data_IF_183739042618
#
_entry.id   IF_183739042618
#
_cell.length_a   1.000
_cell.length_b   1.000
_cell.length_c   1.000
_cell.angle_alpha   90.00
_cell.angle_beta   90.00
_cell.angle_gamma   90.00
#
_symmetry.space_group_name_H-M   'P 1'
#
loop_
_entity.id
_entity.type
_entity.pdbx_description
1 polymer ?
#
# COMPACT_ATOMS: atom_id res chain seq x y z
N UNK A 1 52.15 -36.30 6.39
CA UNK A 1 51.82 -35.52 5.19
C UNK A 1 50.43 -35.66 4.54
N UNK A 2 49.97 -36.78 4.81
CA UNK A 2 48.30 -36.71 4.24
C UNK A 2 47.30 -35.85 4.99
N UNK A 3 47.64 -35.72 7.12
CA UNK A 3 46.78 -34.93 6.94
C UNK A 3 46.79 -33.25 7.09
N UNK A 4 47.71 -32.74 6.63
CA UNK A 4 47.78 -31.67 6.15
C UNK A 4 47.30 -31.19 4.95
N UNK A 5 46.60 -32.02 3.84
CA UNK A 5 46.34 -31.79 2.64
C UNK A 5 44.79 -32.51 2.84
N UNK A 6 44.60 -32.89 4.29
CA UNK A 6 43.01 -32.42 4.36
C UNK A 6 42.47 -31.78 5.54
N UNK A 7 43.56 -30.90 6.04
CA UNK A 7 43.09 -29.57 6.48
C UNK A 7 43.30 -28.53 5.39
N UNK A 8 43.87 -28.47 4.27
CA UNK A 8 43.70 -27.32 3.62
C UNK A 8 42.78 -27.58 2.16
N UNK A 9 42.69 -29.02 2.31
CA UNK A 9 41.48 -29.18 1.34
C UNK A 9 39.98 -28.98 2.25
N UNK A 10 39.69 -29.04 3.28
CA UNK A 10 38.74 -28.46 4.24
C UNK A 10 38.56 -26.71 4.06
N UNK A 11 40.00 -26.41 4.63
CA UNK A 11 39.18 -24.42 4.46
C UNK A 11 38.90 -24.10 2.99
N UNK A 12 39.53 -24.97 2.00
CA UNK A 12 39.18 -24.22 0.80
C UNK A 12 37.71 -24.66 0.10
N UNK A 13 37.29 -25.42 0.74
CA UNK A 13 36.05 -25.77 0.64
C UNK A 13 34.71 -25.55 1.62
N UNK A 14 35.15 -24.89 2.64
CA UNK A 14 34.63 -23.65 4.04
C UNK A 14 34.23 -22.44 3.25
N UNK A 15 35.57 -22.17 2.47
CA UNK A 15 35.95 -20.25 1.97
C UNK A 15 34.54 -20.49 0.82
N UNK A 16 34.18 -21.88 -0.12
CA UNK A 16 33.57 -21.78 -1.12
C UNK A 16 32.12 -21.41 -0.79
N UNK A 17 31.59 -22.23 0.48
CA UNK A 17 30.38 -21.85 0.61
C UNK A 17 29.49 -20.34 1.40
N UNK A 18 30.56 -19.50 1.61
CA UNK A 18 30.38 -18.24 2.24
C UNK A 18 30.11 -17.69 0.76
N UNK A 19 30.67 -17.60 -0.27
CA UNK A 19 30.97 -16.79 -1.58
C UNK A 19 29.28 -16.50 -2.20
N UNK A 20 28.11 -16.82 -1.82
CA UNK A 20 26.97 -17.05 -2.24
C UNK A 20 26.89 -15.29 -3.27
N UNK A 21 26.41 -15.47 -4.34
CA UNK A 21 26.41 -14.15 -5.16
C UNK A 21 25.34 -13.07 -4.56
N UNK A 22 25.57 -11.77 -3.89
CA UNK A 22 24.25 -11.37 -4.05
C UNK A 22 23.88 -10.80 -5.48
N UNK A 23 22.41 -11.29 -5.55
CA UNK A 23 21.46 -10.97 -6.75
C UNK A 23 20.86 -9.75 -6.55
N UNK A 24 20.84 -8.62 -6.51
CA UNK A 24 19.74 -7.61 -6.72
C UNK A 24 18.83 -8.24 -7.66
N UNK A 25 17.69 -7.85 -6.53
CA UNK A 25 16.26 -7.59 -7.09
C UNK A 25 16.07 -6.91 -8.00
N UNK A 26 16.28 -6.75 -9.05
CA UNK A 26 16.13 -6.05 -10.34
C UNK A 26 14.93 -6.51 -11.16
N UNK A 27 13.90 -6.17 -10.51
CA UNK A 27 12.63 -6.64 -11.61
C UNK A 27 11.34 -6.78 -10.56
N UNK A 28 11.13 -5.22 -10.03
CA UNK A 28 9.66 -4.60 -10.11
C UNK A 28 8.99 -4.11 -11.74
N UNK A 29 8.95 -4.95 -12.29
CA UNK A 29 7.81 -4.35 -13.33
C UNK A 29 7.14 -3.37 -12.99
N UNK A 30 7.43 -2.12 -13.51
CA UNK A 30 6.89 -1.05 -12.54
C UNK A 30 5.14 -1.25 -13.62
N UNK A 31 4.24 -1.56 -13.11
CA UNK A 31 2.89 -1.90 -14.19
C UNK A 31 2.48 -0.54 -14.38
N UNK A 32 2.56 0.23 -15.68
CA UNK A 32 1.94 1.62 -16.40
C UNK A 32 0.72 2.02 -15.56
N UNK A 33 1.17 2.78 -14.43
CA UNK A 33 -0.05 3.53 -13.97
C UNK A 33 -0.53 4.33 -14.45
N UNK A 34 -1.66 4.63 -14.93
CA UNK A 34 -2.91 5.45 -15.35
C UNK A 34 -2.73 6.76 -14.20
N UNK A 35 -2.89 8.12 -15.24
CA UNK A 35 -2.79 9.21 -14.27
C UNK A 35 -4.19 9.05 -13.20
N UNK A 36 -3.78 8.97 -11.88
CA UNK A 36 -4.37 9.31 -10.81
C UNK A 36 -5.12 10.22 -9.91
N UNK A 37 -5.82 10.99 -10.91
CA UNK A 37 -6.25 12.25 -10.36
C UNK A 37 -7.18 12.15 -8.82
N UNK A 38 -6.45 12.99 -7.44
CA UNK A 38 -6.95 12.88 -6.58
C UNK A 38 -7.69 14.18 -6.63
N UNK A 39 -9.31 13.86 -5.74
CA UNK A 39 -9.98 15.36 -5.80
C UNK A 39 -9.41 16.14 -3.90
N UNK A 40 -8.25 15.45 -3.59
CA UNK A 40 -8.17 15.73 -1.96
C UNK A 40 -6.58 15.60 -1.71
N UNK A 41 -6.46 16.07 -0.64
CA UNK A 41 -5.12 16.40 -0.58
C UNK A 41 -3.40 14.87 -0.08
N UNK A 42 -4.53 13.94 0.05
CA UNK A 42 -4.26 12.57 0.55
C UNK A 42 -3.18 12.86 1.97
N UNK A 43 -3.32 14.13 2.38
CA UNK A 43 -2.74 14.41 4.29
C UNK A 43 -4.11 14.24 4.64
N UNK A 44 -3.53 13.15 5.49
CA UNK A 44 -4.56 13.43 6.95
C UNK A 44 -4.59 14.95 8.00
N UNK A 45 -5.46 15.23 7.32
CA UNK A 45 -6.16 16.74 7.98
C UNK A 45 -7.04 15.74 9.61
N UNK A 46 -6.70 16.45 10.27
CA UNK A 46 -7.46 16.16 12.01
C UNK A 46 -8.70 17.34 11.72
N UNK A 47 -9.42 16.62 11.26
CA UNK A 47 -11.26 16.70 11.07
C UNK A 47 -11.76 17.98 12.14
N UNK A 48 -11.01 17.52 13.57
CA UNK A 48 -11.48 19.00 14.65
C UNK A 48 -10.96 20.19 14.72
N UNK A 49 -9.98 20.40 13.86
CA UNK A 49 -9.51 21.26 13.61
C UNK A 49 -9.85 21.99 12.25
N UNK A 50 -10.49 21.81 11.18
CA UNK A 50 -10.65 22.06 10.01
C UNK A 50 -11.97 22.79 10.37
N UNK A 51 -12.10 24.37 9.49
CA UNK A 51 -13.11 25.10 10.03
C UNK A 51 -14.63 24.76 9.27
N UNK A 52 -14.49 24.05 8.23
CA UNK A 52 -15.68 23.63 7.77
C UNK A 52 -16.13 21.78 7.78
N UNK A 53 -17.22 21.73 7.75
CA UNK A 53 -17.72 20.57 7.84
C UNK A 53 -17.62 19.40 7.09
N UNK A 54 -16.78 18.71 6.95
CA UNK A 54 -16.88 17.62 5.76
C UNK A 54 -16.96 16.35 6.15
N UNK A 55 -17.99 15.54 5.10
CA UNK A 55 -18.38 13.97 5.39
C UNK A 55 -17.80 13.38 4.60
N UNK A 56 -17.44 12.41 4.73
CA UNK A 56 -16.68 11.18 4.25
C UNK A 56 -17.34 9.93 4.18
N UNK A 57 -17.65 9.53 2.82
CA UNK A 57 -18.35 8.48 2.74
C UNK A 57 -17.42 7.51 2.03
N UNK A 58 -17.51 6.48 2.40
CA UNK A 58 -16.21 5.13 1.97
C UNK A 58 -17.49 4.14 0.90
N UNK A 59 -16.80 3.59 0.32
CA UNK A 59 -17.54 2.95 -1.11
C UNK A 59 -18.38 1.90 -0.07
N UNK A 60 -17.97 1.07 0.87
CA UNK A 60 -18.30 -0.10 1.56
C UNK A 60 -19.95 0.39 2.24
N UNK A 61 -19.62 2.31 2.75
CA UNK A 61 -20.88 2.20 3.19
C UNK A 61 -22.32 2.69 1.68
N UNK A 62 -21.52 2.99 1.01
CA UNK A 62 -22.44 3.08 -0.44
C UNK A 62 -23.28 1.79 -0.95
N UNK A 63 -22.22 0.82 -0.65
CA UNK A 63 -22.76 -0.68 -1.09
C UNK A 63 -23.52 -1.24 -0.22
N UNK A 64 -23.61 -0.65 1.24
CA UNK A 64 -24.40 -1.27 2.14
C UNK A 64 -25.84 -0.19 1.96
N UNK A 65 -26.01 0.69 1.50
CA UNK A 65 -27.24 1.90 0.95
C UNK A 65 -28.02 0.74 0.33
N UNK A 66 -27.43 -0.44 -0.58
CA UNK A 66 -28.33 -0.93 -1.67
C UNK A 66 -28.92 -0.39 -2.75
N UNK A 67 -28.52 1.41 -2.73
CA UNK A 67 -28.63 1.97 -4.07
C UNK A 67 -27.56 2.51 -5.20
N UNK A 68 -28.13 1.70 -6.57
CA UNK A 68 -27.94 1.89 -7.88
C UNK A 68 -27.35 3.21 -8.20
N UNK A 69 -27.86 3.96 -7.52
CA UNK A 69 -27.73 5.99 -8.01
C UNK A 69 -26.89 6.58 -6.89
N UNK A 70 -26.18 7.29 -7.05
CA UNK A 70 -25.36 8.39 -6.18
C UNK A 70 -26.21 9.29 -5.81
N UNK A 71 -27.34 9.81 -6.73
CA UNK A 71 -28.18 11.04 -6.24
C UNK A 71 -29.13 10.34 -5.05
N UNK A 72 -30.13 9.09 -5.42
CA UNK A 72 -30.88 8.84 -4.60
C UNK A 72 -29.74 8.15 -2.92
N UNK A 73 -28.62 7.93 -3.30
CA UNK A 73 -27.90 8.31 -1.96
C UNK A 73 -27.84 9.29 -1.73
N UNK A 74 -27.13 10.15 -1.60
CA UNK A 74 -27.31 11.06 -1.36
C UNK A 74 -28.85 11.76 -0.99
N UNK A 75 -29.62 11.86 -1.30
CA UNK A 75 -30.89 12.21 -0.68
C UNK A 75 -31.46 11.55 0.01
N UNK A 76 -30.55 9.96 0.33
CA UNK A 76 -31.78 9.64 1.94
C UNK A 76 -30.32 9.63 2.80
N UNK A 77 -29.17 10.31 2.82
CA UNK A 77 -28.37 10.77 3.72
C UNK A 77 -28.82 11.60 5.03
N UNK A 78 -29.02 11.30 6.09
CA UNK A 78 -29.12 12.11 7.37
C UNK A 78 -28.55 12.90 7.36
N UNK A 79 -28.42 14.37 6.79
CA UNK A 79 -27.43 15.52 6.53
C UNK A 79 -28.33 16.21 7.20
N UNK A 80 -27.68 16.15 8.95
CA UNK A 80 -28.05 17.34 10.10
C UNK A 80 -27.38 18.44 9.48
N UNK A 81 -28.05 19.61 8.12
CA UNK A 81 -27.35 20.59 8.12
C UNK A 81 -28.32 21.06 6.58
N UNK A 82 -28.65 20.82 6.21
CA UNK A 82 -29.75 21.21 4.84
C UNK A 82 -30.62 21.90 5.53
N UNK A 83 -30.66 23.51 5.42
CA UNK A 83 -31.82 24.27 5.87
C UNK A 83 -32.99 23.92 4.58
N UNK A 84 -33.97 24.08 5.45
CA UNK A 84 -35.65 24.10 4.58
C UNK A 84 -36.17 23.83 3.35
#
# INVERSE_FOLDING_TARGET
>A
MRSVAHCTALAVFLLALTAAPFEPALGQEVEAIEEVVVTGSRIRRDPLNEPTASMELSRDDLVNTGFTNLGDALQNLPITGSAP
#
